data_IF_894485295409
#
_entry.id   IF_894485295409
#
_cell.length_a   1.000
_cell.length_b   1.000
_cell.length_c   1.000
_cell.angle_alpha   90.00
_cell.angle_beta   90.00
_cell.angle_gamma   90.00
#
_symmetry.space_group_name_H-M   'P 1'
#
loop_
_entity.id
_entity.type
_entity.pdbx_description
1 polymer ?
#
# COMPACT_ATOMS: atom_id res chain seq x y z
N UNK A 1 4.76 9.28 17.03
CA UNK A 1 4.40 8.59 18.25
C UNK A 1 5.30 7.64 18.49
N UNK A 2 5.91 7.75 19.44
CA UNK A 2 7.41 6.30 19.78
C UNK A 2 6.28 6.49 21.32
N UNK A 3 6.42 5.37 21.87
CA UNK A 3 6.28 4.73 23.01
C UNK A 3 6.32 5.71 24.64
N UNK A 4 6.72 6.83 24.22
CA UNK A 4 7.00 8.23 25.66
C UNK A 4 7.35 9.49 24.89
N UNK A 5 7.16 9.56 23.52
CA UNK A 5 7.84 10.36 23.06
C UNK A 5 7.66 10.63 21.47
N UNK A 6 7.93 11.92 20.52
CA UNK A 6 8.03 12.43 20.10
C UNK A 6 9.44 13.08 18.81
N UNK A 7 9.58 12.18 18.14
CA UNK A 7 11.22 12.56 17.78
C UNK A 7 10.75 13.84 16.68
N UNK A 8 9.93 14.05 15.77
CA UNK A 8 10.11 14.65 14.57
C UNK A 8 9.40 16.14 15.08
N UNK A 9 8.63 16.27 16.71
CA UNK A 9 7.65 17.08 17.41
C UNK A 9 6.65 17.65 17.09
N UNK A 10 6.48 16.68 15.99
CA UNK A 10 5.10 16.83 15.61
C UNK A 10 3.73 15.47 15.86
N UNK A 11 3.05 16.23 16.55
CA UNK A 11 2.08 15.54 16.71
C UNK A 11 1.04 14.86 16.38
N UNK A 12 0.88 13.00 16.34
CA UNK A 12 -0.57 12.48 15.69
C UNK A 12 0.58 11.76 14.55
N UNK A 13 -0.17 10.67 14.12
CA UNK A 13 0.75 10.02 13.31
C UNK A 13 0.64 10.32 11.85
N UNK A 14 -0.78 10.50 11.38
CA UNK A 14 -1.33 11.37 10.18
C UNK A 14 -0.67 12.53 10.18
N UNK A 15 -0.80 13.47 10.56
CA UNK A 15 0.36 14.54 11.02
C UNK A 15 1.85 14.52 10.87
N UNK A 16 2.54 13.86 10.75
CA UNK A 16 3.87 13.21 10.39
C UNK A 16 3.71 12.77 8.89
N UNK A 17 2.75 11.75 8.72
CA UNK A 17 2.66 11.27 7.32
C UNK A 17 2.58 12.37 6.27
N UNK A 18 1.78 13.55 6.59
CA UNK A 18 1.03 14.75 5.98
C UNK A 18 2.18 15.64 5.85
N UNK A 19 2.89 15.51 7.25
CA UNK A 19 3.90 17.20 6.91
C UNK A 19 5.10 16.67 5.92
N UNK A 20 5.36 14.97 6.19
CA UNK A 20 6.93 14.04 4.33
C UNK A 20 6.21 14.54 3.34
N UNK A 21 4.96 13.82 3.28
CA UNK A 21 4.19 14.19 1.51
C UNK A 21 4.04 15.36 1.32
N UNK A 22 3.72 16.42 2.01
CA UNK A 22 3.53 17.94 1.80
C UNK A 22 5.18 18.47 1.18
N UNK A 23 5.90 18.00 2.11
CA UNK A 23 7.40 18.27 2.34
C UNK A 23 8.21 18.65 1.18
N UNK A 24 7.37 17.25 -0.18
CA UNK A 24 7.95 16.53 -1.39
C UNK A 24 7.65 18.00 -2.15
N UNK A 25 6.98 18.40 -1.97
CA UNK A 25 6.11 19.58 -2.98
C UNK A 25 5.07 19.04 -3.76
N UNK A 26 4.22 19.97 -4.48
CA UNK A 26 2.73 19.22 -5.41
C UNK A 26 3.36 18.34 -6.80
N UNK A 27 4.75 18.21 -7.13
CA UNK A 27 5.22 17.39 -7.88
C UNK A 27 6.72 17.08 -7.92
N UNK A 28 7.53 15.96 -7.64
CA UNK A 28 8.02 15.45 -7.04
C UNK A 28 8.88 15.32 -8.13
N UNK A 29 9.98 15.37 -8.55
CA UNK A 29 11.31 15.53 -9.30
C UNK A 29 11.79 14.15 -9.25
N UNK A 30 11.88 12.81 -9.63
CA UNK A 30 12.21 11.90 -9.21
C UNK A 30 13.35 11.20 -10.22
N UNK A 31 13.78 11.83 -10.92
CA UNK A 31 15.07 11.49 -11.47
C UNK A 31 16.39 11.52 -11.70
N UNK A 32 16.19 11.72 -9.99
CA UNK A 32 17.46 10.87 -9.13
C UNK A 32 17.28 10.26 -7.95
N UNK A 33 15.88 9.25 -8.20
CA UNK A 33 15.55 9.13 -6.76
C UNK A 33 16.33 7.83 -6.90
N UNK A 34 17.18 7.53 -5.76
CA UNK A 34 17.68 6.07 -5.18
C UNK A 34 16.81 5.18 -4.84
N UNK A 35 16.14 3.96 -4.81
CA UNK A 35 15.53 2.81 -4.49
C UNK A 35 16.15 2.09 -4.19
N UNK A 36 15.70 1.97 -2.64
CA UNK A 36 16.28 0.76 -1.81
C UNK A 36 15.65 -0.67 -1.66
N UNK A 37 15.66 -2.14 -1.34
CA UNK A 37 15.13 -3.35 -1.62
C UNK A 37 13.47 -3.18 -0.91
N UNK A 38 13.86 -2.50 0.30
CA UNK A 38 12.06 -2.20 0.97
C UNK A 38 11.44 -1.20 -0.19
N UNK A 39 11.65 -0.57 -1.20
CA UNK A 39 10.96 0.46 -1.81
C UNK A 39 9.67 -0.36 -2.79
N UNK A 40 10.25 -2.27 -2.87
CA UNK A 40 9.95 -2.98 -3.90
C UNK A 40 8.05 -2.86 -4.02
N UNK A 41 7.35 -2.39 -2.87
CA UNK A 41 6.14 -2.08 -3.54
C UNK A 41 5.63 -0.94 -4.12
N UNK A 42 6.47 0.70 -4.12
CA UNK A 42 6.61 1.59 -4.77
C UNK A 42 7.34 0.98 -5.88
N UNK A 43 8.05 0.57 -6.20
CA UNK A 43 8.63 0.44 -7.59
C UNK A 43 7.43 -0.34 -8.18
N UNK A 44 6.87 -1.42 -7.83
CA UNK A 44 5.34 -2.44 -8.27
C UNK A 44 4.60 -1.81 -8.34
N UNK A 45 4.01 -0.30 -7.83
CA UNK A 45 2.91 0.31 -7.77
C UNK A 45 3.31 1.09 -9.27
N UNK A 46 4.38 1.69 -9.16
CA UNK A 46 4.62 2.73 -10.38
C UNK A 46 4.82 1.83 -11.58
N UNK A 47 5.01 0.88 -11.95
CA UNK A 47 5.44 -0.23 -12.93
C UNK A 47 3.82 -0.28 -13.15
N UNK A 48 2.94 -0.84 -12.29
CA UNK A 48 1.50 -0.72 -12.64
C UNK A 48 1.06 0.30 -13.23
N UNK A 49 0.74 1.68 -12.72
CA UNK A 49 0.24 3.19 -13.31
C UNK A 49 1.16 3.28 -14.97
N UNK A 50 2.40 3.33 -15.13
CA UNK A 50 3.23 3.19 -16.30
C UNK A 50 2.71 2.70 -17.07
N UNK A 51 2.56 0.87 -16.94
CA UNK A 51 1.84 0.38 -18.03
C UNK A 51 0.47 0.82 -18.13
N UNK A 52 -0.67 1.56 -17.66
CA UNK A 52 -1.86 1.83 -17.68
C UNK A 52 -1.77 2.47 -18.59
N UNK A 53 -1.14 3.82 -18.24
CA UNK A 53 -0.95 4.97 -18.97
C UNK A 53 -0.25 5.10 -19.94
N UNK A 54 0.57 3.52 -20.91
CA UNK A 54 0.92 3.25 -22.04
C UNK A 54 -0.64 2.62 -22.69
N UNK A 55 -1.25 1.76 -21.88
CA UNK A 55 -2.30 0.94 -22.60
C UNK A 55 -3.61 2.25 -22.97
N UNK A 56 -3.61 2.75 -21.75
CA UNK A 56 -5.03 4.05 -22.27
C UNK A 56 -4.26 4.60 -23.81
N UNK A 57 -2.90 4.98 -23.88
CA UNK A 57 -2.32 6.32 -24.72
C UNK A 57 -2.91 5.32 -26.27
N UNK A 58 -2.47 3.97 -26.20
CA UNK A 58 -2.48 2.92 -27.37
C UNK A 58 -4.20 2.69 -27.37
N UNK A 59 -5.34 3.42 -26.32
CA UNK A 59 -6.83 3.22 -26.93
C UNK A 59 -6.90 2.19 -26.72
N UNK A 60 -6.31 1.17 -25.21
CA UNK A 60 -6.37 -0.10 -24.66
C UNK A 60 -7.21 0.58 -23.57
N UNK A 61 -7.60 -0.96 -22.48
CA UNK A 61 -8.47 -0.90 -21.29
C UNK A 61 -7.62 -0.85 -21.07
N UNK A 62 -7.03 -0.63 -19.33
CA UNK A 62 -5.83 -0.96 -18.44
C UNK A 62 -6.65 -1.91 -17.19
N UNK A 63 -5.13 -2.52 -16.38
CA UNK A 63 -5.81 -3.41 -15.66
C UNK A 63 -6.67 -2.49 -14.59
N UNK A 64 -6.98 -3.55 -13.36
CA UNK A 64 -8.09 -2.50 -12.57
C UNK A 64 -8.93 -1.89 -12.81
N UNK A 65 -9.73 -1.76 -13.37
CA UNK A 65 -10.66 -0.93 -14.04
C UNK A 65 -12.25 -1.60 -13.86
N UNK A 66 -12.23 -2.56 -13.34
CA UNK A 66 -13.37 -3.68 -13.06
C UNK A 66 -13.69 -3.83 -11.62
N UNK A 67 -14.84 -4.05 -11.31
CA UNK A 67 -15.28 -3.94 -9.94
C UNK A 67 -14.86 -5.42 -9.23
N UNK A 68 -13.66 -6.12 -9.43
CA UNK A 68 -13.27 -7.38 -8.96
C UNK A 68 -12.59 -7.36 -7.71
N UNK A 69 -12.21 -6.11 -7.41
CA UNK A 69 -11.42 -5.72 -6.25
C UNK A 69 -12.05 -4.95 -5.34
N UNK A 70 -13.67 -4.49 -5.36
CA UNK A 70 -14.52 -4.16 -4.51
C UNK A 70 -14.64 -4.99 -3.02
N UNK A 71 -14.74 -6.34 -3.49
CA UNK A 71 -15.05 -7.23 -2.60
C UNK A 71 -13.72 -7.68 -1.36
N UNK A 72 -12.44 -6.73 -1.66
CA UNK A 72 -11.57 -7.15 -1.61
C UNK A 72 -11.49 -6.00 0.13
N UNK A 73 -11.34 -6.94 1.66
CA UNK A 73 -11.30 -6.27 3.02
C UNK A 73 -9.65 -6.33 3.78
N UNK A 74 -9.84 -5.45 4.03
CA UNK A 74 -8.70 -5.65 5.28
C UNK A 74 -9.34 -6.04 6.12
N UNK A 75 -8.57 -6.81 6.92
CA UNK A 75 -8.63 -7.41 8.68
C UNK A 75 -7.04 -6.94 9.47
N UNK A 76 -7.94 -6.23 10.67
CA UNK A 76 -7.25 -5.94 11.38
C UNK A 76 -7.41 -6.46 12.88
N UNK A 77 -6.68 -7.02 13.91
CA UNK A 77 -6.92 -7.20 15.31
C UNK A 77 -5.43 -7.53 16.37
N UNK A 78 -5.90 -7.10 17.53
CA UNK A 78 -5.02 -7.87 19.04
C UNK A 78 -5.65 -9.20 19.12
N UNK A 79 -4.73 -10.45 18.40
CA UNK A 79 -5.46 -11.70 18.99
C UNK A 79 -3.81 -12.26 19.98
N UNK A 80 -4.61 -13.32 20.98
CA UNK A 80 -3.61 -14.07 21.43
C UNK A 80 -2.69 -14.56 20.83
N UNK A 81 -1.53 -15.03 21.53
CA UNK A 81 -0.46 -15.38 20.65
C UNK A 81 -0.48 -16.79 19.70
N UNK A 82 -1.58 -17.95 20.56
CA UNK A 82 -2.14 -18.72 20.27
C UNK A 82 -2.65 -19.19 19.08
N UNK A 83 -4.10 -17.52 18.84
CA UNK A 83 -4.70 -17.62 18.26
C UNK A 83 -4.31 -17.67 17.06
N UNK A 84 -5.70 -18.64 15.85
CA UNK A 84 -5.40 -18.72 14.62
C UNK A 84 -6.19 -17.37 13.76
N UNK A 85 -5.27 -16.47 13.50
CA UNK A 85 -5.55 -15.52 12.99
C UNK A 85 -6.24 -15.43 11.39
N UNK A 86 -5.95 -16.41 10.53
CA UNK A 86 -6.44 -16.72 9.54
C UNK A 86 -8.10 -16.99 9.32
N UNK A 87 -8.28 -17.73 10.47
CA UNK A 87 -9.51 -18.18 10.50
C UNK A 87 -10.43 -17.06 11.68
N UNK A 88 -9.75 -16.04 12.17
CA UNK A 88 -10.64 -14.87 12.94
C UNK A 88 -10.78 -13.67 12.04
N UNK A 89 -9.90 -13.71 11.08
CA UNK A 89 -9.83 -12.53 10.76
C UNK A 89 -10.32 -12.78 9.27
N UNK A 90 -10.53 -13.93 8.80
CA UNK A 90 -10.63 -13.89 7.37
C UNK A 90 -11.59 -14.96 7.10
N UNK A 91 -12.82 -15.16 8.00
CA UNK A 91 -13.68 -16.29 7.93
C UNK A 91 -14.36 -16.79 7.04
N UNK A 92 -14.92 -15.24 5.93
CA UNK A 92 -15.57 -15.88 4.73
C UNK A 92 -14.16 -15.90 3.47
N UNK A 93 -13.28 -15.73 3.57
CA UNK A 93 -12.13 -16.53 2.75
C UNK A 93 -12.22 -17.98 2.08
N UNK A 94 -13.05 -17.85 1.57
CA UNK A 94 -12.60 -19.25 0.84
C UNK A 94 -11.20 -19.66 0.19
N UNK A 95 -11.34 -20.92 0.40
CA UNK A 95 -9.66 -21.42 0.13
C UNK A 95 -9.42 -21.20 -1.33
N UNK A 96 -9.41 -20.26 -1.99
CA UNK A 96 -9.22 -20.06 -3.39
C UNK A 96 -7.56 -19.52 -3.07
N UNK A 97 -6.58 -20.04 -4.27
CA UNK A 97 -5.38 -20.16 -4.19
C UNK A 97 -4.85 -18.53 -3.66
N UNK A 98 -3.49 -18.54 -2.76
CA UNK A 98 -2.81 -17.85 -2.33
C UNK A 98 -2.00 -17.45 -3.38
N UNK A 99 -2.48 -16.85 -4.21
CA UNK A 99 -1.82 -16.56 -5.74
C UNK A 99 -0.05 -15.91 -5.74
N UNK A 100 0.17 -15.46 -4.74
CA UNK A 100 2.07 -15.33 -3.96
C UNK A 100 1.37 -15.07 -2.60
N UNK A 101 2.86 -15.70 -1.75
CA UNK A 101 3.15 -14.77 -0.57
C UNK A 101 4.36 -13.96 -1.11
N UNK A 102 4.62 -12.80 -0.75
CA UNK A 102 5.95 -11.86 -1.03
C UNK A 102 6.91 -12.20 0.13
#
# INVERSE_FOLDING_TARGET
MQKTETFTGIEGINTQDRATQEGMGPIVDRSKEHLGPADKPIIQARRLLQQAVKTVQDGGTPRGVGPSYYAVRAGEGVLPRDADWRKILTPDLSSAEILQTV
#
